data_IF_848839963067
#
_entry.id   IF_848839963067
#
_cell.length_a   1.000
_cell.length_b   1.000
_cell.length_c   1.000
_cell.angle_alpha   90.00
_cell.angle_beta   90.00
_cell.angle_gamma   90.00
#
_symmetry.space_group_name_H-M   'P 1'
#
loop_
_entity.id
_entity.type
_entity.pdbx_description
1 polymer ?
#
# COMPACT_ATOMS: atom_id res chain seq x y z
N UNK A 1 -40.07 2.91 8.45
CA UNK A 1 -38.81 2.33 9.38
C UNK A 1 -38.69 2.89 10.76
N UNK A 2 -38.51 1.81 11.67
CA UNK A 2 -37.97 2.58 12.72
C UNK A 2 -36.97 2.95 13.12
N UNK A 3 -36.83 4.67 13.94
CA UNK A 3 -35.78 5.28 13.63
C UNK A 3 -34.47 4.83 14.58
N UNK A 4 -35.19 3.63 15.61
CA UNK A 4 -33.88 2.75 15.94
C UNK A 4 -32.93 2.40 15.32
N UNK A 5 -33.39 1.35 13.63
CA UNK A 5 -32.86 0.99 12.99
C UNK A 5 -32.11 1.73 11.92
N UNK A 6 -32.43 3.09 12.16
CA UNK A 6 -31.67 3.91 11.08
C UNK A 6 -30.41 4.34 11.54
N UNK A 7 -31.01 4.49 13.38
CA UNK A 7 -29.52 4.84 13.95
C UNK A 7 -28.37 3.80 13.74
N UNK A 8 -28.71 2.97 14.37
CA UNK A 8 -28.14 1.53 14.37
C UNK A 8 -27.11 1.35 12.71
N UNK A 9 -27.86 1.66 11.77
CA UNK A 9 -27.51 2.06 10.68
C UNK A 9 -26.37 2.80 10.29
N UNK A 10 -26.50 3.57 10.68
CA UNK A 10 -25.30 5.15 10.74
C UNK A 10 -24.16 4.74 11.41
N UNK A 11 -24.83 4.60 12.62
CA UNK A 11 -23.67 3.71 14.02
C UNK A 11 -22.50 2.41 12.92
N UNK A 12 -23.21 1.54 12.75
CA UNK A 12 -22.72 0.46 11.72
C UNK A 12 -21.87 1.10 10.40
N UNK A 13 -22.19 2.25 9.78
CA UNK A 13 -21.53 3.13 8.68
C UNK A 13 -20.03 3.55 9.05
N UNK A 14 -20.36 4.19 9.99
CA UNK A 14 -19.33 4.65 11.08
C UNK A 14 -18.18 4.13 11.50
N UNK A 15 -18.62 3.10 11.88
CA UNK A 15 -17.48 2.13 12.44
C UNK A 15 -16.75 1.60 11.29
N UNK A 16 -17.71 1.20 10.34
CA UNK A 16 -16.85 0.31 8.98
C UNK A 16 -15.96 1.48 8.00
N UNK A 17 -16.61 2.76 8.22
CA UNK A 17 -15.75 4.22 7.38
C UNK A 17 -14.33 3.98 7.80
N UNK A 18 -14.33 4.05 9.83
CA UNK A 18 -12.96 4.36 10.44
C UNK A 18 -11.99 3.28 10.21
N UNK A 19 -12.34 1.91 10.22
CA UNK A 19 -11.53 1.08 10.08
C UNK A 19 -10.34 1.10 8.20
N UNK A 20 -11.35 1.77 8.06
CA UNK A 20 -11.05 1.61 6.34
C UNK A 20 -10.48 2.91 5.57
N UNK A 21 -10.96 4.41 6.24
CA UNK A 21 -10.06 5.98 5.74
C UNK A 21 -8.85 5.97 6.57
N UNK A 22 -8.34 5.06 7.36
CA UNK A 22 -6.70 5.59 7.23
C UNK A 22 -6.27 4.20 6.28
N UNK A 23 -6.41 4.95 5.03
CA UNK A 23 -5.36 4.47 3.98
C UNK A 23 -3.91 4.28 4.52
N UNK A 24 -2.75 3.61 4.13
CA UNK A 24 -1.80 3.34 4.28
C UNK A 24 -1.01 4.53 4.58
N UNK A 25 -0.60 5.16 5.93
CA UNK A 25 0.27 6.14 6.16
C UNK A 25 1.46 5.32 6.84
N UNK A 26 2.65 6.34 6.01
CA UNK A 26 4.11 6.58 6.49
C UNK A 26 5.00 5.91 5.25
N UNK A 27 5.86 5.02 5.38
CA UNK A 27 7.08 5.11 4.24
C UNK A 27 6.70 4.09 3.82
N UNK A 28 5.50 2.95 3.69
CA UNK A 28 5.61 1.66 3.24
C UNK A 28 4.35 2.15 1.71
N UNK A 29 3.85 3.57 2.04
CA UNK A 29 2.86 3.82 1.55
C UNK A 29 3.21 4.92 0.64
N UNK A 30 4.25 5.62 0.01
CA UNK A 30 5.08 6.08 -0.97
C UNK A 30 5.80 5.40 -1.88
N UNK A 31 6.09 3.58 -1.41
CA UNK A 31 6.29 2.77 -2.27
C UNK A 31 5.64 2.41 -3.64
N UNK A 32 6.32 2.40 -4.71
CA UNK A 32 5.33 2.39 -6.23
C UNK A 32 4.04 0.75 -5.62
N UNK A 33 3.71 0.35 -6.14
CA UNK A 33 2.83 -0.69 -6.19
C UNK A 33 3.25 -1.55 -7.36
N UNK A 34 3.17 -2.88 -7.25
CA UNK A 34 2.84 -3.29 -8.71
C UNK A 34 1.87 -3.63 -9.40
N UNK A 35 1.93 -3.53 -10.89
CA UNK A 35 1.19 -3.49 -11.96
C UNK A 35 0.68 -4.95 -12.80
N UNK A 36 0.63 -4.74 -13.84
CA UNK A 36 0.40 -6.03 -14.88
C UNK A 36 1.63 -6.10 -15.73
N UNK A 37 1.85 -4.60 -15.88
CA UNK A 37 3.31 -4.49 -16.76
C UNK A 37 4.72 -4.06 -15.43
N UNK A 38 4.59 -4.12 -14.88
CA UNK A 38 5.91 -3.69 -13.46
C UNK A 38 5.75 -4.77 -12.26
N UNK A 39 6.49 -5.07 -12.13
CA UNK A 39 6.78 -5.83 -10.80
C UNK A 39 7.84 -5.10 -10.16
N UNK A 40 7.80 -4.68 -8.47
CA UNK A 40 8.73 -3.93 -7.81
C UNK A 40 8.96 -4.38 -6.63
N UNK A 41 10.03 -4.79 -6.62
CA UNK A 41 10.70 -5.65 -5.70
C UNK A 41 11.38 -4.96 -4.77
N UNK A 42 11.15 -5.19 -3.53
CA UNK A 42 11.58 -4.46 -2.26
C UNK A 42 12.70 -5.27 -1.00
N UNK A 43 13.82 -4.31 -1.48
CA UNK A 43 14.93 -5.27 -0.87
C UNK A 43 15.36 -4.34 0.69
N UNK A 44 15.69 -5.39 1.99
CA UNK A 44 16.04 -5.12 3.08
C UNK A 44 17.33 -5.00 3.46
N UNK A 45 18.00 -3.44 3.77
CA UNK A 45 18.99 -3.06 3.50
C UNK A 45 20.17 -3.92 3.77
N UNK A 46 20.53 -5.68 4.51
CA UNK A 46 22.07 -5.88 4.05
C UNK A 46 21.70 -6.83 2.77
N UNK A 47 20.37 -6.74 1.96
CA UNK A 47 20.37 -7.42 0.37
C UNK A 47 20.62 -6.32 -0.15
N UNK A 48 20.95 -5.02 -0.25
CA UNK A 48 21.15 -3.94 -1.41
C UNK A 48 22.69 -3.66 -2.00
N UNK A 49 23.87 -4.67 -1.43
CA UNK A 49 25.10 -4.66 -1.81
C UNK A 49 25.02 -5.24 -3.17
N UNK A 50 24.21 -5.75 -4.20
CA UNK A 50 24.40 -6.49 -5.19
C UNK A 50 22.93 -5.77 -6.29
N UNK A 51 22.09 -4.46 -6.02
CA UNK A 51 21.62 -3.64 -6.89
C UNK A 51 22.31 -2.95 -7.14
N UNK A 52 22.36 -2.48 -8.96
CA UNK A 52 23.11 -1.23 -9.23
C UNK A 52 23.81 -0.07 -9.09
N UNK A 53 25.15 0.60 -8.63
CA UNK A 53 25.65 1.21 -7.73
C UNK A 53 24.79 2.50 -7.98
N UNK A 54 24.12 2.86 -8.88
CA UNK A 54 22.96 3.78 -9.20
C UNK A 54 21.61 4.02 -8.15
N UNK A 55 21.31 2.62 -7.24
CA UNK A 55 20.38 2.47 -7.24
C UNK A 55 20.34 1.91 -5.49
N UNK A 56 21.84 2.10 -5.18
CA UNK A 56 21.62 1.63 -3.40
C UNK A 56 20.84 2.88 -2.11
N UNK A 57 20.63 4.19 -2.88
CA UNK A 57 19.88 4.76 -2.39
C UNK A 57 18.28 4.04 -2.25
N UNK A 58 17.33 3.99 -3.08
CA UNK A 58 16.49 3.04 -3.15
C UNK A 58 16.32 1.65 -2.47
N UNK A 59 15.19 1.70 -1.64
CA UNK A 59 14.59 -0.06 -0.75
C UNK A 59 14.57 -0.70 -2.17
N UNK A 60 13.71 -0.09 -3.29
CA UNK A 60 12.87 -1.40 -4.42
C UNK A 60 13.67 -1.10 -5.86
N UNK A 61 13.29 -1.97 -6.57
CA UNK A 61 13.89 -2.34 -7.69
C UNK A 61 12.68 -2.30 -8.76
N UNK A 62 12.02 -1.71 -9.75
CA UNK A 62 11.23 -1.70 -10.74
C UNK A 62 11.70 -2.56 -11.78
N UNK A 63 10.84 -3.78 -12.10
CA UNK A 63 11.30 -4.79 -12.79
C UNK A 63 10.21 -4.72 -14.25
N UNK A 64 10.30 -3.78 -15.75
CA UNK A 64 9.70 -4.25 -16.73
C UNK A 64 9.07 -5.49 -16.56
N UNK A 65 7.84 -6.13 -16.93
CA UNK A 65 7.08 -7.43 -17.38
C UNK A 65 7.17 -6.93 -18.90
N UNK A 66 7.69 -8.27 -19.35
CA UNK A 66 7.62 -8.19 -20.93
C UNK A 66 6.20 -9.31 -21.00
N UNK A 67 5.46 -8.79 -21.86
CA UNK A 67 4.04 -10.10 -22.46
C UNK A 67 4.30 -10.90 -22.93
#
# INVERSE_FOLDING_TARGET
>A
MKSRSVVILLVLLATLAGCTTNGCKGYACKRPDSTNRELVIWWPPDMRQGVDESDHEQDYTVVQLRD
#
